data_IF_122467089421
#
_entry.id   IF_122467089421
#
_cell.length_a   1.000
_cell.length_b   1.000
_cell.length_c   1.000
_cell.angle_alpha   90.00
_cell.angle_beta   90.00
_cell.angle_gamma   90.00
#
_symmetry.space_group_name_H-M   'P 1'
#
loop_
_entity.id
_entity.type
_entity.pdbx_description
1 polymer ?
#
# COMPACT_ATOMS: atom_id res chain seq x y z
N UNK A 1 -38.23 8.38 -74.10
CA UNK A 1 -38.36 8.85 -72.55
C UNK A 1 -39.54 9.22 -72.45
N UNK A 2 -39.20 9.97 -71.08
CA UNK A 2 -38.62 9.61 -69.56
C UNK A 2 -38.64 7.93 -68.75
N UNK A 3 -39.48 8.26 -67.94
CA UNK A 3 -38.75 8.19 -66.49
C UNK A 3 -39.04 7.41 -65.63
N UNK A 4 -37.80 7.75 -64.04
CA UNK A 4 -37.85 6.69 -63.09
C UNK A 4 -37.92 7.33 -61.61
N UNK A 5 -39.07 6.98 -61.04
CA UNK A 5 -39.91 7.93 -59.81
C UNK A 5 -40.48 7.40 -58.85
N UNK A 6 -40.03 6.34 -58.39
CA UNK A 6 -41.04 5.23 -57.35
C UNK A 6 -40.03 4.61 -56.36
N UNK A 7 -38.98 4.75 -55.69
CA UNK A 7 -37.74 4.19 -54.65
C UNK A 7 -36.97 5.18 -54.13
N UNK A 8 -37.77 6.28 -53.37
CA UNK A 8 -36.92 7.40 -52.85
C UNK A 8 -37.47 7.49 -51.62
N UNK A 9 -39.26 7.04 -51.30
CA UNK A 9 -39.31 7.72 -49.71
C UNK A 9 -39.21 6.63 -49.04
N UNK A 10 -39.56 5.33 -48.88
CA UNK A 10 -39.43 4.24 -47.47
C UNK A 10 -38.03 4.28 -47.35
N UNK A 11 -36.69 4.02 -47.73
CA UNK A 11 -35.29 4.41 -46.95
C UNK A 11 -35.18 5.90 -46.16
N UNK A 12 -36.16 6.68 -46.40
CA UNK A 12 -35.98 7.79 -45.75
C UNK A 12 -36.07 8.04 -43.74
N UNK A 13 -37.51 6.79 -44.20
CA UNK A 13 -38.19 6.80 -42.46
C UNK A 13 -37.26 5.89 -41.67
N UNK A 14 -36.87 4.90 -41.88
CA UNK A 14 -36.66 4.05 -40.71
C UNK A 14 -34.79 4.60 -40.46
N UNK A 15 -34.22 4.99 -40.93
CA UNK A 15 -33.09 5.49 -40.53
C UNK A 15 -33.23 6.84 -39.64
N UNK A 16 -34.37 7.54 -39.65
CA UNK A 16 -34.50 7.89 -38.67
C UNK A 16 -34.74 7.82 -37.13
N UNK A 17 -35.58 6.84 -37.18
CA UNK A 17 -36.18 5.89 -36.03
C UNK A 17 -34.57 5.09 -35.22
N UNK A 18 -33.75 4.51 -36.01
CA UNK A 18 -32.49 4.03 -35.65
C UNK A 18 -31.35 4.76 -34.53
N UNK A 19 -31.96 6.24 -34.90
CA UNK A 19 -30.24 7.15 -34.34
C UNK A 19 -31.23 7.56 -33.37
N UNK A 20 -32.50 7.40 -33.18
CA UNK A 20 -32.79 7.80 -31.62
C UNK A 20 -32.83 6.73 -30.18
N UNK A 21 -32.17 5.71 -30.73
CA UNK A 21 -32.63 4.53 -29.63
C UNK A 21 -31.21 3.87 -29.32
N UNK A 22 -29.99 4.93 -29.54
CA UNK A 22 -28.65 4.91 -29.08
C UNK A 22 -28.50 6.04 -28.40
N UNK A 23 -28.91 6.40 -27.20
CA UNK A 23 -28.70 7.19 -26.35
C UNK A 23 -27.15 6.61 -25.85
N UNK A 24 -26.05 7.25 -26.05
CA UNK A 24 -24.95 6.77 -24.86
C UNK A 24 -25.34 6.90 -23.35
N UNK A 25 -25.53 5.45 -22.84
CA UNK A 25 -25.84 5.72 -21.72
C UNK A 25 -24.00 5.15 -20.96
N UNK A 26 -23.90 7.11 -20.95
CA UNK A 26 -22.77 7.15 -20.25
C UNK A 26 -23.21 7.20 -18.93
N UNK A 27 -23.64 5.54 -18.12
CA UNK A 27 -23.58 5.27 -16.79
C UNK A 27 -22.16 6.21 -16.38
N UNK A 28 -22.46 6.85 -15.31
CA UNK A 28 -21.34 7.69 -15.09
C UNK A 28 -20.36 7.36 -14.55
N UNK A 29 -18.99 6.93 -14.92
CA UNK A 29 -18.01 7.10 -14.11
C UNK A 29 -17.66 7.83 -13.37
N UNK A 30 -17.87 7.58 -11.85
CA UNK A 30 -18.22 8.96 -11.35
C UNK A 30 -16.94 8.87 -10.76
N UNK A 31 -15.72 9.84 -11.10
CA UNK A 31 -14.75 9.30 -10.85
C UNK A 31 -14.06 9.36 -9.48
N UNK A 32 -13.11 8.39 -9.25
CA UNK A 32 -12.92 8.21 -7.75
C UNK A 32 -11.75 9.96 -7.69
N UNK A 33 -11.76 10.00 -6.27
CA UNK A 33 -10.93 11.28 -6.13
C UNK A 33 -9.54 11.07 -6.28
N UNK A 34 -8.94 11.73 -7.20
CA UNK A 34 -7.64 11.35 -8.34
C UNK A 34 -6.90 12.80 -7.30
N UNK A 35 -5.55 12.01 -6.80
CA UNK A 35 -4.56 12.68 -5.84
C UNK A 35 -2.96 12.85 -6.59
N UNK A 36 -2.47 13.83 -5.92
CA UNK A 36 -1.29 14.45 -7.13
C UNK A 36 0.14 13.36 -6.85
N UNK A 37 -0.30 11.84 -7.04
CA UNK A 37 1.02 10.99 -6.77
C UNK A 37 1.97 11.05 -7.02
N UNK A 38 2.85 11.99 -7.99
CA UNK A 38 3.83 12.03 -8.18
C UNK A 38 4.60 13.59 -7.27
N UNK A 39 3.40 14.22 -6.57
CA UNK A 39 3.96 15.31 -5.05
C UNK A 39 3.74 14.32 -4.47
N UNK A 40 3.00 13.26 -3.65
CA UNK A 40 2.79 13.14 -2.35
C UNK A 40 4.04 11.62 -2.21
N UNK A 41 5.28 12.42 -2.70
CA UNK A 41 6.48 11.64 -2.57
C UNK A 41 7.67 12.37 -1.40
N UNK A 42 8.15 11.58 -0.50
CA UNK A 42 9.06 12.51 0.46
C UNK A 42 10.27 11.40 0.39
N UNK A 43 11.20 11.63 0.42
CA UNK A 43 13.00 10.96 0.50
C UNK A 43 13.70 11.80 1.79
N UNK A 44 14.32 10.82 2.30
CA UNK A 44 15.27 11.41 3.74
C UNK A 44 16.47 10.76 3.43
N UNK A 45 17.73 10.93 3.30
CA UNK A 45 18.72 9.70 3.32
C UNK A 45 20.47 10.39 3.92
N UNK A 46 21.12 9.43 4.43
CA UNK A 46 22.42 9.83 5.18
C UNK A 46 23.22 10.78 3.88
N UNK A 47 24.14 11.09 4.46
CA UNK A 47 25.03 11.82 3.37
C UNK A 47 25.84 10.64 2.83
N UNK A 48 26.15 9.94 3.21
CA UNK A 48 27.02 8.42 2.58
C UNK A 48 25.98 8.17 1.31
N UNK A 49 25.28 8.20 1.69
CA UNK A 49 23.82 7.59 0.39
C UNK A 49 23.79 8.45 -0.38
N UNK A 50 23.85 10.15 -0.12
CA UNK A 50 23.43 10.95 -1.35
C UNK A 50 24.77 10.96 -2.26
N UNK A 51 26.45 11.01 -1.53
CA UNK A 51 26.88 11.13 -1.96
C UNK A 51 27.85 9.70 -3.37
N UNK A 52 26.86 8.24 -2.68
CA UNK A 52 26.91 7.09 -2.92
C UNK A 52 25.88 7.13 -4.32
N UNK A 53 24.96 7.86 -4.33
CA UNK A 53 24.35 8.18 -5.35
C UNK A 53 24.36 9.34 -6.37
N UNK A 54 25.05 10.25 -6.18
CA UNK A 54 25.35 11.65 -6.61
C UNK A 54 24.34 12.64 -6.27
N UNK A 55 23.49 12.29 -5.30
CA UNK A 55 22.48 12.96 -4.94
C UNK A 55 22.90 14.06 -4.58
N UNK A 56 21.93 15.60 -3.84
CA UNK A 56 22.45 16.53 -3.34
C UNK A 56 22.63 15.94 -1.53
N UNK A 57 23.61 17.00 -0.98
CA UNK A 57 23.63 16.84 0.11
C UNK A 57 22.22 16.39 1.42
N UNK A 58 22.10 15.82 1.94
CA UNK A 58 20.51 15.97 2.88
C UNK A 58 20.30 17.06 3.20
N UNK A 59 19.38 18.13 4.09
CA UNK A 59 19.30 19.30 5.09
C UNK A 59 19.42 18.61 6.51
N UNK A 60 20.32 19.75 7.14
CA UNK A 60 20.28 19.45 8.77
C UNK A 60 18.90 19.23 9.41
N UNK A 61 19.59 17.88 9.92
CA UNK A 61 18.56 17.11 10.99
C UNK A 61 17.38 16.34 10.43
N UNK A 62 17.42 16.11 9.21
CA UNK A 62 17.38 15.11 8.39
C UNK A 62 17.73 13.47 7.84
N UNK A 63 18.69 13.65 8.19
CA UNK A 63 19.52 12.23 8.26
C UNK A 63 18.70 11.38 9.08
N UNK A 64 18.32 9.86 8.43
CA UNK A 64 17.86 8.38 8.72
C UNK A 64 19.18 7.93 10.10
N UNK A 65 19.01 6.97 10.57
CA UNK A 65 19.86 6.67 11.61
C UNK A 65 19.71 5.10 11.85
N UNK A 66 20.58 4.31 12.59
CA UNK A 66 20.43 3.18 13.48
C UNK A 66 20.75 2.11 11.95
N UNK A 67 21.67 2.31 10.97
CA UNK A 67 21.94 1.86 9.84
C UNK A 67 20.68 1.57 8.51
N UNK A 68 19.78 2.05 9.08
CA UNK A 68 19.26 2.68 7.76
C UNK A 68 19.65 4.15 7.02
N UNK A 69 20.18 3.94 5.90
CA UNK A 69 20.75 4.46 4.97
C UNK A 69 19.66 5.66 3.87
N UNK A 70 18.69 5.16 3.56
CA UNK A 70 17.52 5.81 3.14
C UNK A 70 16.41 5.29 3.35
N UNK A 71 15.32 6.70 3.46
CA UNK A 71 14.01 6.38 3.77
C UNK A 71 12.97 7.18 2.79
N UNK A 72 12.21 6.33 1.85
CA UNK A 72 11.20 7.28 0.73
C UNK A 72 9.73 6.82 1.38
N UNK A 73 8.83 7.60 1.34
CA UNK A 73 7.08 7.91 1.92
C UNK A 73 6.78 8.10 0.63
N UNK A 74 5.82 7.10 -0.21
CA UNK A 74 4.75 6.96 -0.57
C UNK A 74 3.34 7.08 -0.80
N UNK A 75 2.42 7.85 -1.28
CA UNK A 75 1.28 7.70 -1.44
C UNK A 75 1.50 6.68 -3.14
N UNK A 76 0.36 5.59 -3.06
CA UNK A 76 0.20 5.52 -4.51
C UNK A 76 -1.44 4.55 -4.60
N UNK A 77 -1.43 4.17 -5.61
CA UNK A 77 -3.15 4.09 -6.17
C UNK A 77 -2.79 2.41 -6.03
N UNK A 78 -3.72 1.56 -5.83
CA UNK A 78 -3.92 0.13 -6.02
C UNK A 78 -4.44 -0.09 -7.47
N UNK A 79 -4.28 -1.46 -7.78
CA UNK A 79 -4.54 -2.13 -9.53
C UNK A 79 -5.97 -1.48 -9.68
N UNK A 80 -6.59 -1.37 -10.33
CA UNK A 80 -7.93 -0.85 -11.23
C UNK A 80 -8.76 -1.76 -10.47
N UNK A 81 -9.04 -2.73 -9.84
CA UNK A 81 -9.82 -3.97 -9.19
C UNK A 81 -10.15 -3.37 -7.82
N UNK A 82 -9.05 -2.83 -7.10
CA UNK A 82 -8.87 -2.38 -5.71
C UNK A 82 -8.24 -0.53 -5.81
N UNK A 83 -9.31 0.45 -6.66
CA UNK A 83 -8.46 1.35 -6.59
C UNK A 83 -8.40 2.48 -5.78
N UNK A 84 -8.34 1.62 -4.65
CA UNK A 84 -7.76 2.71 -2.95
C UNK A 84 -6.33 3.47 -3.14
N UNK A 85 -6.17 4.50 -2.18
CA UNK A 85 -4.42 4.80 -2.16
C UNK A 85 -4.20 4.04 -0.49
N UNK A 86 -3.11 3.82 -0.94
CA UNK A 86 -1.93 3.08 0.06
C UNK A 86 -0.91 4.00 0.49
N UNK A 87 -0.33 3.65 1.57
CA UNK A 87 0.74 4.60 1.98
C UNK A 87 1.96 3.54 2.17
N UNK A 88 3.14 3.82 1.07
CA UNK A 88 4.14 2.40 1.09
C UNK A 88 5.87 3.60 1.66
N UNK A 89 6.47 2.71 2.77
CA UNK A 89 7.88 2.95 3.20
C UNK A 89 8.29 1.93 2.42
N UNK A 90 9.88 2.76 1.78
CA UNK A 90 10.72 2.55 1.29
C UNK A 90 12.35 2.74 1.68
N UNK A 91 12.87 1.71 2.49
CA UNK A 91 13.85 1.71 3.06
C UNK A 91 15.15 1.17 3.20
N UNK A 92 15.70 1.77 2.58
CA UNK A 92 17.30 1.44 2.00
C UNK A 92 18.37 0.90 3.39
N UNK A 93 18.72 0.05 3.54
CA UNK A 93 19.01 -0.58 5.27
C UNK A 93 20.26 -1.27 4.98
N UNK A 94 21.93 -0.75 5.74
CA UNK A 94 23.20 -1.50 5.37
C UNK A 94 23.01 -3.37 5.91
N UNK A 95 23.54 -4.16 4.76
CA UNK A 95 22.89 -5.17 4.79
C UNK A 95 23.69 -5.99 5.81
N UNK A 96 24.32 -5.33 6.69
CA UNK A 96 24.98 -6.14 7.95
C UNK A 96 24.00 -6.10 9.18
N UNK A 97 22.92 -5.70 9.03
CA UNK A 97 21.83 -5.29 9.98
C UNK A 97 21.01 -7.39 9.82
N UNK A 98 20.36 -7.21 11.28
CA UNK A 98 20.50 -8.86 11.54
C UNK A 98 18.76 -8.86 11.09
N UNK A 99 18.69 -8.44 9.69
CA UNK A 99 16.61 -8.46 9.64
C UNK A 99 16.26 -9.94 9.42
N UNK A 100 15.03 -9.96 10.09
CA UNK A 100 14.28 -11.45 9.59
C UNK A 100 13.19 -11.23 8.16
N UNK A 101 14.11 -11.07 6.91
CA UNK A 101 13.14 -11.44 6.17
C UNK A 101 12.38 -12.68 5.69
N UNK A 102 10.93 -12.52 5.07
CA UNK A 102 10.48 -13.76 4.68
C UNK A 102 11.82 -15.08 3.89
N UNK A 103 10.94 -16.36 4.05
CA UNK A 103 12.07 -17.37 4.05
C UNK A 103 12.01 -17.60 2.65
N UNK A 104 10.65 -17.77 1.95
CA UNK A 104 10.65 -17.66 0.75
C UNK A 104 11.12 -16.30 -0.14
N UNK A 105 12.29 -17.22 -1.54
CA UNK A 105 13.06 -16.09 -1.93
C UNK A 105 12.61 -14.88 -3.36
N UNK A 106 10.99 -14.39 -3.10
CA UNK A 106 10.72 -13.87 -4.27
C UNK A 106 9.93 -12.37 -3.99
N UNK A 107 10.90 -11.42 -3.97
CA UNK A 107 10.10 -10.24 -4.22
C UNK A 107 8.82 -9.44 -4.79
N UNK A 108 7.92 -9.41 -4.15
CA UNK A 108 6.48 -8.90 -4.64
C UNK A 108 5.54 -10.37 -4.50
N UNK A 109 6.01 -11.84 -3.65
CA UNK A 109 5.20 -12.66 -3.40
C UNK A 109 4.20 -12.62 -2.57
N UNK A 110 4.00 -11.09 -2.06
CA UNK A 110 2.72 -10.79 -1.16
C UNK A 110 1.81 -10.24 -1.97
N UNK A 111 2.05 -9.78 -3.03
CA UNK A 111 0.82 -9.28 -4.50
C UNK A 111 0.47 -10.73 -4.57
N UNK A 112 0.86 -11.63 -5.43
CA UNK A 112 0.43 -12.89 -5.72
C UNK A 112 -0.55 -13.73 -4.47
N UNK A 113 -0.26 -13.32 -3.36
CA UNK A 113 -1.10 -14.08 -2.40
C UNK A 113 -2.51 -12.84 -1.90
N UNK A 114 -2.19 -11.92 -1.95
CA UNK A 114 -3.16 -10.85 -1.56
C UNK A 114 -4.17 -10.44 -2.32
N UNK A 115 -3.69 -10.57 -4.29
CA UNK A 115 -3.87 -10.14 -4.92
C UNK A 115 -5.50 -11.45 -4.91
N UNK A 116 -6.12 -11.46 -4.36
CA UNK A 116 -7.06 -13.01 -4.88
C UNK A 116 -7.91 -13.02 -5.48
N UNK A 117 -7.32 -11.73 -6.81
CA UNK A 117 -8.14 -11.86 -8.19
C UNK A 117 -7.77 -13.28 -8.92
N UNK A 118 -6.24 -14.15 -8.66
CA UNK A 118 -5.47 -14.70 -9.58
C UNK A 118 -5.59 -16.51 -9.36
N UNK A 119 -6.76 -16.72 -8.20
CA UNK A 119 -7.50 -18.03 -8.42
C UNK A 119 -8.86 -18.25 -7.92
N UNK A 120 -9.79 -17.46 -7.03
CA UNK A 120 -10.70 -17.32 -6.70
C UNK A 120 -10.93 -15.54 -6.14
N UNK A 121 -11.66 -14.93 -6.67
CA UNK A 121 -11.97 -13.69 -6.78
C UNK A 121 -12.62 -13.83 -5.18
N UNK A 122 -12.31 -13.95 -4.14
CA UNK A 122 -13.21 -14.01 -3.04
C UNK A 122 -13.50 -12.78 -2.18
N UNK A 123 -14.10 -12.52 -1.72
CA UNK A 123 -15.20 -11.31 -0.61
C UNK A 123 -15.15 -11.98 0.63
N UNK A 124 -15.00 -11.07 1.79
CA UNK A 124 -14.99 -11.30 3.02
C UNK A 124 -15.73 -12.76 3.40
N UNK A 125 -17.02 -12.59 3.40
CA UNK A 125 -17.80 -13.55 3.25
C UNK A 125 -17.66 -14.89 2.95
N UNK A 126 -17.21 -14.88 1.57
CA UNK A 126 -16.61 -15.77 1.04
C UNK A 126 -15.37 -16.48 1.36
N UNK A 127 -14.67 -15.82 1.95
CA UNK A 127 -13.46 -16.59 2.59
C UNK A 127 -14.27 -17.44 3.86
N UNK A 128 -14.81 -16.53 4.77
CA UNK A 128 -15.95 -17.42 5.67
C UNK A 128 -16.20 -18.65 5.61
N UNK A 129 -16.65 -19.08 4.22
CA UNK A 129 -17.09 -20.46 4.15
C UNK A 129 -16.21 -21.34 3.77
N UNK A 130 -14.82 -21.15 3.57
CA UNK A 130 -13.43 -21.89 3.23
C UNK A 130 -13.21 -23.15 4.25
N UNK A 131 -13.05 -24.23 4.06
CA UNK A 131 -12.58 -24.86 4.96
C UNK A 131 -11.79 -24.61 6.23
N UNK A 132 -12.05 -24.93 7.74
CA UNK A 132 -11.06 -24.24 8.35
C UNK A 132 -9.61 -24.69 8.21
N UNK A 133 -8.92 -25.43 7.13
CA UNK A 133 -7.78 -26.16 6.64
C UNK A 133 -7.24 -25.25 5.85
N UNK A 134 -8.19 -24.75 4.63
CA UNK A 134 -7.43 -23.97 3.82
C UNK A 134 -7.79 -22.22 4.29
N UNK A 135 -8.35 -22.60 5.41
CA UNK A 135 -8.43 -20.51 5.47
C UNK A 135 -7.07 -20.41 6.66
N UNK A 136 -6.38 -21.45 7.68
CA UNK A 136 -5.64 -21.70 8.45
C UNK A 136 -4.12 -21.53 7.30
N UNK A 137 -4.59 -22.33 6.42
CA UNK A 137 -3.16 -22.63 4.99
C UNK A 137 -2.93 -20.90 4.33
N UNK A 138 -3.56 -20.41 4.09
CA UNK A 138 -3.58 -19.07 3.69
C UNK A 138 -3.49 -17.70 4.85
N UNK A 139 -3.84 -17.70 6.18
CA UNK A 139 -3.38 -17.29 7.18
C UNK A 139 -1.83 -17.65 7.36
N UNK A 140 -1.13 -18.69 7.41
CA UNK A 140 -0.02 -18.98 7.85
C UNK A 140 1.03 -18.53 6.67
N UNK A 141 0.36 -18.26 5.31
CA UNK A 141 0.98 -17.74 4.17
C UNK A 141 0.96 -15.86 4.03
N UNK A 142 -0.07 -15.69 4.37
CA UNK A 142 -0.13 -13.98 4.83
C UNK A 142 1.01 -13.90 6.12
N UNK A 143 0.72 -14.33 6.62
CA UNK A 143 1.89 -14.61 8.13
C UNK A 143 3.44 -14.29 7.89
N UNK A 144 3.85 -15.15 6.58
CA UNK A 144 5.19 -15.14 6.30
C UNK A 144 5.48 -13.43 5.93
N UNK A 145 4.49 -12.72 5.68
CA UNK A 145 4.95 -11.65 4.97
C UNK A 145 4.29 -9.99 6.43
N UNK A 146 3.20 -10.67 7.02
CA UNK A 146 2.60 -9.51 8.08
C UNK A 146 3.47 -9.81 9.73
N UNK A 147 3.66 -8.43 10.47
CA UNK A 147 3.85 -8.90 11.61
C UNK A 147 5.43 -8.82 12.28
N UNK A 148 6.24 -9.13 10.83
CA UNK A 148 7.50 -8.89 10.75
C UNK A 148 7.92 -7.70 10.81
N UNK A 149 7.28 -6.76 10.16
CA UNK A 149 7.24 -5.23 10.26
C UNK A 149 6.19 -4.77 11.05
N UNK A 150 6.59 -3.54 11.78
CA UNK A 150 5.46 -2.88 12.79
C UNK A 150 5.66 -1.49 12.43
N UNK A 151 4.71 -0.32 12.40
CA UNK A 151 5.03 0.87 12.88
C UNK A 151 4.35 1.13 14.14
N UNK A 152 5.26 1.91 15.02
CA UNK A 152 4.86 1.88 16.65
C UNK A 152 5.47 3.60 17.11
N UNK A 153 4.43 3.78 17.84
CA UNK A 153 4.43 5.87 18.34
C UNK A 153 5.64 5.70 19.51
N UNK A 154 6.62 6.24 19.72
CA UNK A 154 8.38 6.31 20.31
C UNK A 154 7.52 6.04 21.71
N UNK A 155 6.21 6.49 22.43
CA UNK A 155 5.95 6.14 23.83
C UNK A 155 5.38 4.94 23.60
N UNK A 156 5.43 4.06 22.99
CA UNK A 156 4.54 2.86 22.71
C UNK A 156 5.08 2.01 24.09
N UNK A 157 3.96 1.56 24.71
CA UNK A 157 4.10 0.44 26.08
C UNK A 157 2.98 -0.33 25.75
N UNK A 158 3.09 -2.18 25.57
CA UNK A 158 2.35 -2.74 25.37
C UNK A 158 1.14 -3.15 26.68
N UNK A 159 -0.18 -2.41 26.22
CA UNK A 159 -1.40 -2.21 27.13
C UNK A 159 -1.48 -0.71 28.01
N UNK A 160 -0.14 -0.55 27.64
CA UNK A 160 -0.34 1.23 28.74
C UNK A 160 -0.47 2.18 27.85
N UNK A 161 -0.24 2.85 26.68
CA UNK A 161 0.25 3.75 26.09
C UNK A 161 0.81 3.68 24.85
N UNK A 162 0.39 4.97 23.43
CA UNK A 162 0.97 4.92 22.59
C UNK A 162 -0.03 3.87 21.28
N UNK A 163 0.85 3.93 20.34
CA UNK A 163 0.20 2.59 19.11
C UNK A 163 0.57 1.97 18.59
N UNK A 164 0.84 0.80 18.41
CA UNK A 164 1.43 0.03 17.30
C UNK A 164 0.38 -0.44 16.15
N UNK A 165 0.76 -0.55 14.98
CA UNK A 165 0.48 -1.20 13.88
C UNK A 165 1.26 -2.22 13.34
N UNK A 166 0.85 -3.19 12.57
CA UNK A 166 1.67 -4.32 11.68
C UNK A 166 1.85 -3.40 10.90
N UNK A 167 3.06 -3.72 9.54
CA UNK A 167 3.07 -3.26 8.78
C UNK A 167 3.04 -4.47 7.37
N UNK A 168 3.29 -4.16 6.28
CA UNK A 168 3.00 -5.33 5.43
C UNK A 168 4.48 -5.60 4.47
N UNK A 169 5.16 -6.58 4.79
CA UNK A 169 6.17 -6.46 3.86
C UNK A 169 5.86 -6.76 2.29
N UNK A 170 5.74 -5.83 0.88
CA UNK A 170 5.52 -5.92 0.33
C UNK A 170 6.75 -6.17 -0.65
N UNK A 171 7.54 -6.42 -0.90
CA UNK A 171 9.14 -6.13 -1.45
C UNK A 171 9.77 -6.50 -0.47
N UNK A 172 11.14 -7.07 -1.30
CA UNK A 172 12.00 -6.87 -0.29
C UNK A 172 13.65 -7.31 -1.08
N UNK A 173 14.52 -7.11 -1.11
CA UNK A 173 15.83 -7.22 -2.15
C UNK A 173 16.95 -7.61 -1.09
N UNK A 174 17.87 -8.30 -1.07
CA UNK A 174 19.03 -7.85 0.01
C UNK A 174 20.20 -8.28 -1.34
N UNK A 175 21.14 -7.69 -0.50
CA UNK A 175 22.18 -7.02 -1.75
C UNK A 175 21.92 -6.21 -3.07
N UNK A 176 20.80 -5.23 -3.41
CA UNK A 176 20.00 -4.85 -4.27
C UNK A 176 21.85 -3.92 -4.89
N UNK A 177 22.60 -3.11 -4.37
CA UNK A 177 23.81 -3.15 -4.17
C UNK A 177 24.80 -3.35 -2.98
N UNK A 178 25.85 -3.48 -3.05
CA UNK A 178 27.07 -3.86 -2.53
C UNK A 178 26.87 -2.78 -0.58
N UNK A 179 26.49 -3.65 0.25
CA UNK A 179 26.23 -3.42 1.17
C UNK A 179 24.87 -2.57 1.51
N UNK A 180 24.04 -2.83 0.60
CA UNK A 180 22.67 -2.16 0.59
C UNK A 180 21.59 -3.70 0.25
N UNK A 181 20.90 -3.42 1.40
CA UNK A 181 19.46 -3.98 1.39
C UNK A 181 18.19 -3.44 1.22
N UNK A 182 17.05 -4.01 0.75
CA UNK A 182 15.78 -3.03 0.46
C UNK A 182 14.99 -3.61 0.88
N UNK A 183 13.68 -2.64 1.35
CA UNK A 183 12.33 -3.19 1.50
C UNK A 183 10.92 -2.07 1.45
N UNK A 184 10.51 -2.56 0.52
CA UNK A 184 8.98 -1.98 0.19
C UNK A 184 8.18 -2.47 1.36
N UNK A 185 7.71 -1.52 2.30
CA UNK A 185 6.16 -1.94 3.80
C UNK A 185 5.44 -0.79 3.41
N UNK A 186 4.17 -1.87 3.46
CA UNK A 186 3.15 -1.29 3.16
C UNK A 186 2.10 -0.76 4.52
N UNK A 187 1.49 0.11 4.73
CA UNK A 187 0.43 0.50 5.77
C UNK A 187 -0.54 0.66 4.75
N UNK A 188 -1.52 0.36 5.28
CA UNK A 188 -2.55 0.46 4.84
C UNK A 188 -3.69 1.67 5.43
N UNK A 189 -4.28 2.77 5.08
CA UNK A 189 -4.41 4.18 5.44
C UNK A 189 -5.51 3.68 5.99
N UNK A 190 -6.22 2.95 6.30
CA UNK A 190 -7.37 2.75 7.18
C UNK A 190 -7.07 2.72 9.05
N UNK A 191 -5.71 2.18 9.02
CA UNK A 191 -5.20 2.16 10.23
C UNK A 191 -4.81 3.21 10.72
N UNK A 192 -5.33 3.27 12.50
CA UNK A 192 -5.62 4.54 13.00
C UNK A 192 -4.20 5.31 13.54
N UNK A 193 -3.17 4.98 12.90
CA UNK A 193 -2.16 5.52 13.87
C UNK A 193 -1.78 7.24 13.23
N UNK A 194 -1.88 7.55 12.07
CA UNK A 194 -1.32 8.97 11.71
C UNK A 194 -2.30 10.14 12.57
N UNK A 195 -3.21 9.91 13.36
CA UNK A 195 -3.63 10.86 14.53
C UNK A 195 -3.04 10.33 15.66
N UNK A 196 -1.98 10.16 15.56
CA UNK A 196 -1.98 9.47 17.16
C UNK A 196 0.20 10.08 16.77
N UNK A 197 0.46 10.31 15.99
CA UNK A 197 2.47 10.63 15.76
C UNK A 197 2.81 11.83 16.13
N UNK A 198 2.28 12.31 17.20
CA UNK A 198 2.48 13.47 18.28
C UNK A 198 3.53 13.19 18.96
N UNK A 199 3.75 11.99 19.27
CA UNK A 199 5.17 11.66 19.97
C UNK A 199 5.90 10.85 18.95
N UNK A 200 6.76 11.78 17.48
CA UNK A 200 6.53 10.84 16.96
C UNK A 200 6.79 9.04 16.92
N UNK A 201 7.06 7.93 15.64
CA UNK A 201 7.08 6.98 15.48
C UNK A 201 8.35 6.58 14.74
N UNK A 202 8.39 5.12 15.29
CA UNK A 202 9.25 4.57 14.42
C UNK A 202 9.02 3.51 13.79
N UNK A 203 9.93 2.46 12.65
CA UNK A 203 9.45 2.01 11.72
C UNK A 203 10.31 0.45 12.61
N UNK A 204 9.75 -0.42 13.12
CA UNK A 204 10.03 -1.47 13.73
C UNK A 204 10.09 -3.05 12.74
N UNK A 205 11.46 -3.41 12.38
CA UNK A 205 11.73 -4.68 12.19
C UNK A 205 12.34 -6.08 12.68
N UNK A 206 11.81 -6.61 12.33
CA UNK A 206 12.23 -7.70 13.59
C UNK A 206 13.77 -8.07 13.03
N UNK A 207 14.17 -8.47 14.00
CA UNK A 207 15.42 -9.42 13.89
C UNK A 207 15.58 -10.77 13.84
N UNK A 208 16.51 -11.36 13.40
CA UNK A 208 17.00 -12.63 12.17
C UNK A 208 16.83 -13.42 13.89
N UNK A 209 15.94 -13.87 14.48
CA UNK A 209 15.85 -15.52 15.57
C UNK A 209 14.41 -16.27 15.66
N UNK A 210 14.14 -16.98 16.10
CA UNK A 210 13.83 -18.29 16.31
C UNK A 210 12.11 -17.88 16.94
N UNK A 211 11.96 -16.38 17.06
CA UNK A 211 10.70 -15.80 17.54
C UNK A 211 9.55 -16.17 16.53
N UNK A 212 8.85 -16.81 16.53
CA UNK A 212 7.48 -16.55 15.46
C UNK A 212 6.24 -15.49 16.64
N UNK A 213 6.00 -14.66 15.80
CA UNK A 213 4.88 -13.59 16.20
C UNK A 213 3.37 -14.28 15.85
N UNK A 214 3.43 -14.62 14.56
CA UNK A 214 2.28 -15.49 13.95
C UNK A 214 0.95 -15.39 14.75
N UNK A 215 0.93 -16.41 16.04
CA UNK A 215 0.63 -17.03 16.72
C UNK A 215 0.59 -16.04 18.63
N UNK A 216 1.14 -15.27 18.36
CA UNK A 216 1.64 -14.33 19.66
C UNK A 216 0.39 -13.04 19.97
N UNK A 217 0.25 -12.50 20.75
CA UNK A 217 -0.76 -11.62 20.81
C UNK A 217 0.25 -10.32 21.19
N UNK A 218 1.38 -10.32 21.77
CA UNK A 218 1.70 -8.89 22.05
C UNK A 218 3.51 -10.25 21.35
N UNK A 219 3.95 -8.52 21.09
CA UNK A 219 5.72 -8.58 21.05
C UNK A 219 6.66 -8.20 21.90
N UNK A 220 7.86 -8.83 22.19
CA UNK A 220 8.56 -8.26 22.65
C UNK A 220 9.04 -7.08 21.71
N UNK A 221 9.80 -5.95 22.56
CA UNK A 221 10.55 -4.59 21.57
C UNK A 221 11.86 -4.90 21.40
N UNK A 222 12.15 -6.02 22.09
CA UNK A 222 13.94 -6.27 22.16
C UNK A 222 13.87 -6.97 20.37
N UNK A 223 13.38 -7.64 20.49
CA UNK A 223 13.34 -8.27 19.18
C UNK A 223 13.34 -7.47 17.61
N UNK A 224 13.32 -6.31 18.09
CA UNK A 224 13.18 -5.33 16.68
C UNK A 224 14.22 -4.61 16.58
N UNK A 225 14.56 -4.26 15.39
CA UNK A 225 15.47 -2.87 14.73
C UNK A 225 14.49 -2.02 14.86
N UNK A 226 15.17 -0.58 15.35
CA UNK A 226 13.84 0.30 15.48
C UNK A 226 14.14 1.54 14.40
N UNK A 227 13.80 1.55 13.53
CA UNK A 227 14.21 2.95 12.57
C UNK A 227 12.93 4.27 13.15
N UNK A 228 13.68 5.66 13.43
CA UNK A 228 13.02 6.45 13.99
C UNK A 228 13.00 7.17 12.18
N UNK A 229 11.57 7.62 12.01
CA UNK A 229 11.58 8.18 10.91
C UNK A 229 11.61 9.90 11.26
N UNK A 230 12.32 10.91 10.54
CA UNK A 230 12.78 12.01 10.45
C UNK A 230 11.52 12.82 10.26
N UNK A 231 11.25 13.57 11.40
CA UNK A 231 10.02 14.90 11.35
C UNK A 231 9.98 14.94 10.07
N UNK A 232 10.41 16.08 9.66
CA UNK A 232 9.79 16.68 7.89
C UNK A 232 9.24 15.63 7.23
N UNK A 233 9.79 14.26 7.67
CA UNK A 233 8.89 13.07 6.72
C UNK A 233 7.83 12.88 7.55
N UNK A 234 7.60 12.63 8.45
CA UNK A 234 6.43 12.25 9.41
C UNK A 234 5.86 13.41 9.39
N UNK A 235 5.73 14.75 8.85
CA UNK A 235 4.79 15.63 8.41
C UNK A 235 3.63 15.69 7.39
N UNK A 236 4.78 15.18 6.40
CA UNK A 236 4.39 14.94 4.82
C UNK A 236 2.96 13.50 5.14
N UNK A 237 3.96 12.31 5.94
CA UNK A 237 3.23 11.40 6.07
C UNK A 237 1.97 11.77 6.82
N UNK A 238 1.38 13.08 7.76
CA UNK A 238 0.72 13.38 8.35
C UNK A 238 -0.50 13.93 7.73
N UNK A 239 0.20 15.06 6.59
CA UNK A 239 -0.92 15.34 5.61
C UNK A 239 -0.93 14.88 4.48
N UNK A 240 -0.82 13.65 3.51
CA UNK A 240 -1.37 12.90 2.54
C UNK A 240 -1.26 11.75 3.07
N UNK A 241 -1.39 11.13 4.29
CA UNK A 241 -1.95 10.02 5.14
C UNK A 241 -3.04 10.57 4.99
N UNK A 242 -3.68 11.75 5.68
CA UNK A 242 -5.35 12.18 6.06
C UNK A 242 -5.78 12.02 4.46
N UNK A 243 -5.48 12.68 3.49
CA UNK A 243 -5.72 13.38 1.94
C UNK A 243 -6.10 11.36 1.55
N UNK A 244 -5.42 11.08 1.36
CA UNK A 244 -5.57 9.26 0.59
C UNK A 244 -6.43 8.25 1.57
N UNK A 245 -6.63 8.65 3.25
CA UNK A 245 -7.85 8.38 3.81
C UNK A 245 -8.76 8.54 3.45
N UNK A 246 -9.40 9.91 3.22
CA UNK A 246 -10.23 10.67 3.11
C UNK A 246 -10.96 10.51 1.73
N UNK A 247 -9.76 10.39 0.17
CA UNK A 247 -10.13 9.60 -1.00
C UNK A 247 -10.70 8.06 -0.46
N UNK A 248 -10.09 7.47 0.21
CA UNK A 248 -9.94 6.08 0.26
C UNK A 248 -12.05 5.66 1.14
N UNK A 249 -11.91 7.25 1.93
CA UNK A 249 -13.89 6.93 2.35
C UNK A 249 -14.72 7.01 1.07
N UNK A 250 -13.96 7.63 0.25
CA UNK A 250 -15.34 8.45 -0.63
C UNK A 250 -15.26 7.19 -1.96
N UNK A 251 -13.98 6.35 -2.02
CA UNK A 251 -13.91 5.32 -3.13
C UNK A 251 -14.59 4.09 -2.30
N UNK A 252 -14.99 3.75 -1.18
CA UNK A 252 -15.32 3.17 -0.36
C UNK A 252 -17.01 3.37 -0.53
N UNK A 253 -17.63 4.37 -0.67
CA UNK A 253 -19.01 4.97 -0.60
C UNK A 253 -19.35 4.30 -2.18
N UNK A 254 -18.58 4.92 -2.92
CA UNK A 254 -19.20 4.46 -4.24
C UNK A 254 -18.89 2.92 -4.60
N UNK A 255 -18.33 2.15 -4.15
CA UNK A 255 -18.07 0.66 -4.36
C UNK A 255 -19.52 0.04 -3.28
N UNK A 256 -19.72 0.26 -2.17
CA UNK A 256 -20.99 0.08 -1.64
C UNK A 256 -22.21 0.64 -2.47
N UNK A 257 -22.49 1.52 -2.71
CA UNK A 257 -23.56 2.18 -3.42
C UNK A 257 -23.60 1.24 -4.69
N UNK A 258 -22.78 0.61 -5.29
CA UNK A 258 -22.86 -0.39 -6.33
C UNK A 258 -22.80 -1.51 -6.14
N UNK A 259 -22.84 -2.16 -4.41
CA UNK A 259 -23.00 -3.89 -4.16
C UNK A 259 -24.84 -3.94 -4.21
N UNK A 260 -25.54 -2.58 -3.74
CA UNK A 260 -26.57 -2.56 -3.38
C UNK A 260 -27.37 -2.60 -4.31
N UNK A 261 -27.15 -2.66 -5.55
CA UNK A 261 -27.98 -2.38 -6.96
C UNK A 261 -27.75 -3.75 -7.40
#
# INVERSE_FOLDING_TARGET
MPKRMTVKIVLAVMTLVLLSLVLPVCAGTQAYPELPLQEMRIAAYTKAFAERFGLPAPPPGTEPSGGLQAIEFAIEKGPKWAPRYYCNFYLYVDSSLPIKYPEEGVAGEKYMLITTTHFFGRAYEQWMEWSLQDRRYSTGLDGKYNRKARMATKNYMPGKQGAISDLDYIEFHKNILPNLDYLKLNFSPFSLMINKVNNGVDIWVQQRGNTDYRSRIKSDSSDFIKFSIPEVVLQKIRQWGNQAKEANRKINAVIRDKSDQ
#
